data_IF_037710441559
#
_entry.id   IF_037710441559
#
_cell.length_a   1.000
_cell.length_b   1.000
_cell.length_c   1.000
_cell.angle_alpha   90.00
_cell.angle_beta   90.00
_cell.angle_gamma   90.00
#
_symmetry.space_group_name_H-M   'P 1'
#
loop_
_entity.id
_entity.type
_entity.pdbx_description
1 polymer ?
#
# COMPACT_ATOMS: atom_id res chain seq x y z
N UNK A 1 -79.67 9.63 25.56
CA UNK A 1 -78.57 8.74 25.96
C UNK A 1 -77.35 9.21 24.40
N UNK A 2 -76.10 10.07 24.70
CA UNK A 2 -75.48 10.44 23.76
C UNK A 2 -74.45 9.24 24.00
N UNK A 3 -73.96 8.54 23.02
CA UNK A 3 -72.72 7.46 22.98
C UNK A 3 -71.70 8.82 22.57
N UNK A 4 -70.84 8.06 23.24
CA UNK A 4 -69.25 8.96 23.42
C UNK A 4 -68.29 8.23 22.50
N UNK A 5 -68.05 8.26 21.10
CA UNK A 5 -67.06 7.76 20.32
C UNK A 5 -65.62 8.24 20.81
N UNK A 6 -64.83 7.24 21.73
CA UNK A 6 -63.26 7.58 21.82
C UNK A 6 -62.30 7.00 20.82
N UNK A 7 -62.00 7.76 19.93
CA UNK A 7 -60.88 7.32 19.25
C UNK A 7 -59.04 7.21 19.54
N UNK A 8 -59.08 6.21 20.06
CA UNK A 8 -57.46 5.93 19.92
C UNK A 8 -56.86 6.50 18.79
N UNK A 9 -55.79 7.24 18.97
CA UNK A 9 -54.49 7.53 17.75
C UNK A 9 -53.47 6.69 18.26
N UNK A 10 -53.17 5.60 17.61
CA UNK A 10 -52.23 5.09 17.31
C UNK A 10 -50.98 5.79 16.54
N UNK A 11 -49.89 6.46 17.44
CA UNK A 11 -48.47 6.62 17.26
C UNK A 11 -47.45 5.92 16.63
N UNK A 12 -47.74 5.37 15.60
CA UNK A 12 -46.14 4.67 15.27
C UNK A 12 -44.64 5.39 15.48
N UNK A 13 -44.48 5.12 16.17
CA UNK A 13 -42.84 5.71 16.47
C UNK A 13 -41.90 4.89 15.47
N UNK A 14 -41.75 4.90 14.12
CA UNK A 14 -40.40 4.61 13.44
C UNK A 14 -39.34 4.89 13.81
N UNK A 15 -38.71 4.24 14.70
CA UNK A 15 -37.12 4.15 15.30
C UNK A 15 -36.24 4.06 13.51
N UNK A 16 -35.80 5.56 13.08
CA UNK A 16 -34.43 4.87 12.34
C UNK A 16 -33.80 4.72 12.95
N UNK A 17 -33.02 3.59 13.28
CA UNK A 17 -31.71 2.99 13.16
C UNK A 17 -30.81 4.06 11.99
N UNK A 18 -30.16 4.86 12.56
CA UNK A 18 -28.82 5.67 12.14
C UNK A 18 -28.02 4.14 11.77
N UNK A 19 -27.58 4.37 10.61
CA UNK A 19 -26.13 3.06 10.18
C UNK A 19 -25.30 3.70 11.31
N UNK A 20 -24.83 2.45 12.00
CA UNK A 20 -23.54 3.24 12.65
C UNK A 20 -22.47 3.05 11.64
N UNK A 21 -21.72 3.76 11.67
CA UNK A 21 -20.38 4.37 10.94
C UNK A 21 -19.58 3.20 11.40
N UNK A 22 -18.56 2.42 10.85
CA UNK A 22 -17.86 1.03 11.32
C UNK A 22 -16.66 2.28 11.67
N UNK A 23 -16.06 2.82 12.69
CA UNK A 23 -15.23 3.63 13.06
C UNK A 23 -13.76 2.61 12.25
N UNK A 24 -12.91 3.14 11.71
CA UNK A 24 -11.82 2.59 11.40
C UNK A 24 -11.04 2.28 12.37
N UNK A 25 -10.53 0.88 13.11
CA UNK A 25 -9.87 0.46 13.77
C UNK A 25 -8.47 1.57 14.53
N UNK A 26 -8.55 2.48 15.36
CA UNK A 26 -7.72 3.28 16.04
C UNK A 26 -6.06 2.52 16.25
N UNK A 27 -5.13 2.81 15.56
CA UNK A 27 -3.87 2.93 15.89
C UNK A 27 -3.24 2.33 17.48
N UNK A 28 -2.99 1.27 18.07
CA UNK A 28 -2.60 1.38 19.23
C UNK A 28 -1.43 0.31 19.37
N UNK A 29 -0.21 1.09 20.09
CA UNK A 29 0.82 0.33 20.30
C UNK A 29 1.40 -0.12 21.50
N UNK A 30 -0.14 -0.13 22.26
CA UNK A 30 -0.05 -1.45 23.33
C UNK A 30 -0.67 -2.81 22.87
N UNK A 31 -1.64 -2.62 21.49
CA UNK A 31 -2.01 -4.03 21.38
C UNK A 31 -1.00 -4.41 20.35
N UNK A 32 -0.32 -3.56 19.38
CA UNK A 32 0.53 -4.16 18.33
C UNK A 32 2.04 -4.51 19.81
N UNK A 33 2.16 -3.85 20.66
CA UNK A 33 3.12 -4.63 21.78
C UNK A 33 2.75 -6.09 22.29
N UNK A 34 1.61 -6.95 22.42
CA UNK A 34 0.89 -7.56 22.91
C UNK A 34 1.12 -9.31 21.55
N UNK A 35 1.76 -8.92 20.45
CA UNK A 35 2.46 -9.38 19.59
C UNK A 35 3.50 -9.83 20.27
N UNK A 36 4.38 -10.94 19.83
CA UNK A 36 5.59 -11.50 20.57
C UNK A 36 5.89 -12.79 19.28
N UNK A 37 6.56 -12.89 18.56
CA UNK A 37 7.06 -14.21 17.84
C UNK A 37 8.71 -14.71 18.47
N UNK A 38 9.06 -15.48 18.49
CA UNK A 38 10.11 -16.87 18.98
C UNK A 38 11.06 -16.43 17.17
N UNK A 39 10.45 -16.15 16.26
CA UNK A 39 11.32 -15.98 14.81
C UNK A 39 10.01 -14.97 13.72
N UNK A 40 10.86 -14.59 12.92
CA UNK A 40 9.74 -13.92 11.81
C UNK A 40 10.00 -15.14 10.46
N UNK A 41 9.95 -16.06 11.08
CA UNK A 41 10.12 -17.53 10.02
C UNK A 41 8.30 -17.70 9.09
N UNK A 42 8.32 -17.67 8.18
CA UNK A 42 7.14 -17.75 7.21
C UNK A 42 5.71 -18.97 8.31
N UNK A 43 6.19 -20.09 9.19
CA UNK A 43 5.46 -20.75 10.01
C UNK A 43 4.94 -20.08 10.93
N UNK A 44 5.85 -19.10 11.61
CA UNK A 44 5.19 -17.95 13.15
C UNK A 44 4.05 -17.21 12.51
N UNK A 45 4.53 -16.17 11.65
CA UNK A 45 3.89 -15.25 10.77
C UNK A 45 2.82 -15.64 10.62
N UNK A 46 2.34 -17.02 9.88
CA UNK A 46 1.04 -17.36 9.33
C UNK A 46 0.27 -18.21 10.55
N UNK A 47 0.97 -18.39 11.49
CA UNK A 47 -0.14 -18.89 12.66
C UNK A 47 -0.31 -17.59 13.38
N UNK A 48 0.36 -17.01 13.64
CA UNK A 48 0.23 -15.39 14.41
C UNK A 48 -1.28 -14.71 13.80
N UNK A 49 -1.13 -14.38 12.60
CA UNK A 49 -2.00 -13.71 11.80
C UNK A 49 -2.59 -14.09 11.04
N UNK A 50 -2.63 -15.45 10.58
CA UNK A 50 -3.35 -15.63 9.26
C UNK A 50 -4.02 -17.24 9.96
N UNK A 51 -4.26 -17.55 11.76
CA UNK A 51 -4.92 -18.97 12.16
C UNK A 51 -6.00 -18.94 11.59
N UNK A 52 -6.34 -20.39 11.28
CA UNK A 52 -7.83 -20.71 10.99
C UNK A 52 -8.28 -20.26 9.81
N UNK A 53 -7.18 -19.52 8.85
CA UNK A 53 -7.64 -19.10 7.29
C UNK A 53 -7.05 -20.01 6.13
N UNK A 54 -5.64 -21.11 6.68
CA UNK A 54 -4.38 -21.73 6.24
C UNK A 54 -5.31 -22.78 5.28
N UNK A 55 -5.05 -22.83 4.10
CA UNK A 55 -5.21 -24.22 3.55
C UNK A 55 -3.62 -24.96 2.85
N UNK A 56 -4.36 -25.91 2.02
CA UNK A 56 -3.32 -26.11 1.21
C UNK A 56 -3.69 -25.74 -0.82
N UNK A 57 -2.97 -25.30 -1.34
CA UNK A 57 -3.03 -24.56 -2.52
C UNK A 57 -1.70 -25.15 -3.23
N UNK A 58 -2.25 -25.17 -4.68
CA UNK A 58 -1.39 -24.94 -5.65
C UNK A 58 -0.62 -23.91 -6.39
N UNK A 59 0.28 -23.54 -6.53
CA UNK A 59 1.05 -22.12 -7.39
C UNK A 59 1.96 -22.92 -8.77
N UNK A 60 1.55 -22.69 -9.27
CA UNK A 60 1.91 -22.81 -11.13
C UNK A 60 2.92 -21.76 -11.56
N UNK A 61 3.64 -21.22 -10.78
CA UNK A 61 4.70 -20.36 -11.23
C UNK A 61 5.95 -20.82 -10.81
N UNK A 62 7.03 -20.75 -11.87
CA UNK A 62 8.58 -21.12 -11.30
C UNK A 62 9.00 -20.13 -10.02
N UNK A 63 8.73 -18.72 -10.02
CA UNK A 63 9.73 -18.30 -8.92
C UNK A 63 8.26 -18.29 -7.91
N UNK A 64 7.41 -17.80 -7.97
CA UNK A 64 6.37 -17.80 -6.86
C UNK A 64 6.55 -19.05 -5.87
N UNK A 65 6.52 -20.29 -6.47
CA UNK A 65 6.46 -21.40 -6.08
C UNK A 65 7.76 -21.95 -5.25
N UNK A 66 8.98 -21.23 -5.43
CA UNK A 66 10.07 -21.14 -5.01
C UNK A 66 10.09 -20.36 -3.28
N UNK A 67 8.93 -19.48 -3.11
CA UNK A 67 8.48 -18.63 -1.86
C UNK A 67 7.88 -19.02 -0.96
N UNK A 68 8.64 -19.15 0.10
CA UNK A 68 7.12 -19.28 1.53
C UNK A 68 5.82 -19.09 1.13
N UNK A 69 4.72 -20.32 0.64
CA UNK A 69 3.62 -19.46 0.49
C UNK A 69 2.79 -20.96 1.00
N UNK A 70 1.27 -20.24 1.09
CA UNK A 70 -0.03 -21.16 1.79
C UNK A 70 -1.14 -20.48 1.12
N UNK A 71 -2.38 -21.08 1.01
CA UNK A 71 -3.61 -20.70 0.20
C UNK A 71 -4.44 -20.24 1.83
N UNK A 72 -4.79 -19.12 1.12
CA UNK A 72 -5.98 -18.44 2.85
C UNK A 72 -7.10 -18.54 1.93
N UNK A 73 -8.14 -19.37 3.28
CA UNK A 73 -9.62 -19.12 2.46
C UNK A 73 -9.86 -20.08 1.66
N UNK A 74 -11.29 -20.20 1.20
CA UNK A 74 -11.56 -21.12 0.28
C UNK A 74 -11.64 -20.40 -0.87
N UNK A 75 -11.88 -20.84 -2.17
CA UNK A 75 -11.72 -20.62 -3.70
C UNK A 75 -13.24 -19.23 -3.69
N UNK A 76 -13.19 -18.24 -4.07
CA UNK A 76 -13.99 -17.66 -4.53
C UNK A 76 -15.64 -18.14 -5.52
N UNK A 77 -16.10 -17.67 -6.33
CA UNK A 77 -17.41 -18.33 -7.32
C UNK A 77 -16.83 -18.39 -8.62
N UNK A 78 -15.23 -18.18 -8.84
CA UNK A 78 -14.58 -18.08 -10.30
C UNK A 78 -13.60 -19.19 -9.94
N UNK A 79 -13.57 -20.20 -8.77
CA UNK A 79 -12.88 -21.17 -8.64
C UNK A 79 -11.32 -20.28 -8.41
N UNK A 80 -11.37 -18.96 -7.84
CA UNK A 80 -9.66 -18.62 -7.86
C UNK A 80 -9.62 -18.97 -6.17
N UNK A 81 -8.14 -18.90 -5.88
CA UNK A 81 -7.73 -18.78 -4.28
C UNK A 81 -7.09 -18.00 -4.22
N UNK A 82 -6.75 -17.49 -2.92
CA UNK A 82 -6.15 -16.50 -2.49
C UNK A 82 -4.38 -17.17 -2.08
N UNK A 83 -3.66 -17.24 -2.46
CA UNK A 83 -2.50 -17.57 -1.81
C UNK A 83 -1.21 -16.61 -1.32
N UNK A 84 -0.84 -16.46 -0.05
CA UNK A 84 -0.01 -15.96 0.95
C UNK A 84 1.64 -16.29 0.48
N UNK A 85 2.33 -15.12 -0.13
CA UNK A 85 3.62 -15.50 -0.31
C UNK A 85 4.53 -14.44 0.28
N UNK A 86 5.54 -14.72 1.66
CA UNK A 86 6.44 -14.35 1.79
C UNK A 86 7.71 -14.45 1.42
N UNK A 87 7.54 -12.71 1.52
CA UNK A 87 8.96 -11.74 1.14
C UNK A 87 10.03 -12.14 1.89
N UNK A 88 11.39 -12.29 1.77
CA UNK A 88 12.72 -12.02 2.85
C UNK A 88 11.98 -10.96 3.14
N UNK A 89 12.92 -10.90 4.53
CA UNK A 89 12.43 -10.00 5.91
C UNK A 89 13.86 -8.78 5.33
N UNK A 90 13.18 -7.81 5.63
CA UNK A 90 13.98 -6.80 5.12
C UNK A 90 14.63 -6.31 6.86
N UNK A 91 15.70 -5.99 7.34
CA UNK A 91 16.40 -5.15 8.15
C UNK A 91 16.41 -3.96 8.22
N UNK A 92 15.85 -2.94 8.74
CA UNK A 92 16.21 -1.52 8.15
C UNK A 92 16.54 -0.59 9.84
N UNK A 93 16.45 0.40 9.90
CA UNK A 93 17.00 1.11 11.00
C UNK A 93 16.20 2.29 11.25
N UNK A 94 15.64 2.63 12.60
CA UNK A 94 14.28 3.91 12.90
C UNK A 94 15.59 5.25 13.10
N UNK A 95 15.05 6.05 13.20
CA UNK A 95 15.40 7.45 13.52
C UNK A 95 16.62 7.57 14.88
N UNK A 96 15.98 6.38 15.39
CA UNK A 96 17.30 6.42 17.26
C UNK A 96 18.16 5.51 16.67
N UNK A 97 18.22 4.81 15.28
CA UNK A 97 19.16 3.48 14.97
C UNK A 97 19.17 2.50 15.14
N UNK A 98 17.89 2.42 15.84
CA UNK A 98 17.65 0.94 16.77
C UNK A 98 17.44 -0.28 15.20
N UNK A 99 17.75 -1.31 15.00
CA UNK A 99 17.08 -2.54 14.63
C UNK A 99 15.78 -2.53 14.45
N UNK A 100 15.17 -2.35 13.25
CA UNK A 100 13.57 -2.76 12.31
C UNK A 100 13.95 -4.01 11.75
N UNK A 101 12.21 -4.92 11.72
CA UNK A 101 12.55 -6.01 10.47
C UNK A 101 11.13 -6.04 9.85
N UNK A 102 11.03 -5.61 8.75
CA UNK A 102 9.99 -5.44 7.79
C UNK A 102 9.69 -6.94 6.71
N UNK A 103 8.71 -7.38 7.70
CA UNK A 103 7.72 -8.58 6.85
C UNK A 103 7.19 -8.33 6.08
N UNK A 104 6.66 -8.65 4.70
CA UNK A 104 5.72 -8.60 3.67
C UNK A 104 5.17 -9.84 3.22
N UNK A 105 3.86 -10.26 4.07
CA UNK A 105 2.94 -11.05 3.27
C UNK A 105 2.23 -10.63 1.94
N UNK A 106 2.51 -10.62 0.62
CA UNK A 106 1.83 -10.44 -0.43
C UNK A 106 0.73 -11.76 -0.95
N UNK A 107 -0.46 -11.26 -1.25
CA UNK A 107 -1.64 -11.74 -1.31
C UNK A 107 -1.82 -11.76 -2.80
N UNK A 108 -1.87 -12.90 -3.34
CA UNK A 108 -2.11 -12.69 -4.87
C UNK A 108 -3.19 -13.68 -5.46
N UNK A 109 -4.16 -13.71 -6.56
CA UNK A 109 -4.68 -14.44 -6.69
C UNK A 109 -4.65 -15.83 -7.98
N UNK A 110 -4.72 -16.94 -7.02
CA UNK A 110 -4.28 -18.02 -8.02
C UNK A 110 -5.57 -18.79 -8.71
N UNK A 111 -5.51 -18.73 -10.17
CA UNK A 111 -7.42 -20.18 -10.48
C UNK A 111 -6.31 -21.29 -10.56
N UNK A 112 -7.60 -21.93 -10.62
CA UNK A 112 -7.74 -23.51 -10.10
C UNK A 112 -6.52 -24.21 -11.02
N UNK A 113 -5.94 -23.92 -12.11
CA UNK A 113 -4.60 -24.60 -12.39
C UNK A 113 -3.64 -23.66 -11.86
N UNK A 114 -3.19 -23.30 -10.94
CA UNK A 114 -1.98 -22.92 -10.05
C UNK A 114 -1.41 -21.46 -10.13
N UNK A 115 -2.55 -20.86 -11.90
CA UNK A 115 -1.69 -19.88 -13.09
C UNK A 115 -2.03 -18.45 -11.63
N UNK A 116 -1.69 -17.30 -11.72
CA UNK A 116 -2.05 -16.06 -11.14
C UNK A 116 -2.76 -15.77 -11.96
N UNK A 117 -3.56 -15.11 -11.18
CA UNK A 117 -4.79 -14.25 -12.27
C UNK A 117 -4.47 -13.06 -12.00
N UNK A 118 -3.93 -12.95 -13.91
CA UNK A 118 -3.17 -11.44 -14.14
C UNK A 118 -3.96 -10.84 -15.15
N UNK A 119 -4.16 -9.43 -14.57
CA UNK A 119 -4.87 -8.39 -15.98
C UNK A 119 -3.88 -7.19 -15.44
N UNK A 120 -4.27 -6.25 -16.37
CA UNK A 120 -3.26 -4.79 -16.08
C UNK A 120 -3.73 -4.06 -14.97
N UNK A 121 -5.49 -4.08 -14.95
CA UNK A 121 -5.60 -3.23 -13.79
C UNK A 121 -5.54 -4.80 -12.46
N UNK A 122 -5.34 -5.66 -12.21
CA UNK A 122 -5.48 -6.58 -11.49
C UNK A 122 -3.92 -6.19 -10.42
N UNK A 123 -4.43 -5.60 -9.49
CA UNK A 123 -3.65 -5.86 -8.32
C UNK A 123 -3.22 -6.96 -7.43
N UNK A 124 -2.30 -7.64 -6.76
CA UNK A 124 -2.17 -8.01 -5.84
C UNK A 124 -2.01 -7.01 -4.44
N UNK A 125 -2.82 -8.03 -3.48
CA UNK A 125 -2.41 -6.79 -1.85
C UNK A 125 -1.36 -7.47 -0.83
N UNK A 126 -1.42 -6.54 0.18
CA UNK A 126 -0.32 -7.05 0.82
C UNK A 126 -0.58 -6.79 2.34
N UNK A 127 0.02 -7.35 3.10
CA UNK A 127 -0.48 -6.92 4.84
C UNK A 127 1.48 -6.86 5.09
N UNK A 128 1.73 -5.66 5.70
CA UNK A 128 3.22 -5.49 6.34
C UNK A 128 3.66 -5.58 7.74
N UNK A 129 4.37 -5.99 8.33
CA UNK A 129 4.47 -5.98 9.41
C UNK A 129 5.92 -5.55 10.23
N UNK A 130 6.17 -4.73 11.05
CA UNK A 130 7.39 -4.12 11.21
C UNK A 130 7.64 -4.54 12.94
N UNK A 131 9.02 -5.28 13.12
CA UNK A 131 8.89 -5.36 14.47
C UNK A 131 10.35 -4.98 14.69
N UNK A 132 10.59 -4.99 16.19
CA UNK A 132 11.71 -5.12 16.53
C UNK A 132 12.01 -6.29 17.69
N UNK A 133 13.70 -6.49 17.92
CA UNK A 133 13.97 -7.70 18.58
C UNK A 133 14.00 -7.40 20.13
N UNK A 134 13.73 -7.84 20.89
CA UNK A 134 13.54 -7.87 22.24
C UNK A 134 14.96 -8.41 22.48
N UNK A 135 15.57 -8.21 23.85
CA UNK A 135 16.36 -8.91 25.05
C UNK A 135 16.72 -10.34 25.09
N UNK A 136 15.31 -10.69 25.07
CA UNK A 136 15.59 -12.35 25.40
C UNK A 136 15.53 -13.05 23.97
N UNK A 137 15.72 -12.16 22.89
CA UNK A 137 15.44 -12.84 21.64
C UNK A 137 14.31 -12.73 20.44
N UNK A 138 13.12 -12.36 21.23
CA UNK A 138 12.33 -12.61 20.28
C UNK A 138 11.61 -11.29 19.37
N UNK A 139 11.11 -11.23 18.76
CA UNK A 139 10.03 -9.91 17.73
C UNK A 139 9.21 -9.47 18.11
N UNK A 140 8.78 -8.17 18.98
CA UNK A 140 7.65 -7.57 18.80
C UNK A 140 7.54 -6.93 17.76
N UNK A 141 5.97 -6.80 17.87
CA UNK A 141 5.46 -6.27 17.06
C UNK A 141 5.55 -4.68 17.07
N UNK A 142 5.84 -3.81 15.81
CA UNK A 142 6.07 -2.24 16.58
C UNK A 142 4.61 -1.44 15.76
N UNK A 143 4.69 -2.19 14.49
CA UNK A 143 3.83 -1.78 13.32
C UNK A 143 3.23 -2.57 12.74
N UNK A 144 2.15 -2.30 11.70
CA UNK A 144 1.27 -3.49 10.58
C UNK A 144 0.62 -2.28 9.83
N UNK A 145 0.55 -2.47 8.16
CA UNK A 145 -0.37 -2.04 7.73
C UNK A 145 -2.06 -2.11 8.15
N UNK A 146 -2.69 -1.52 7.93
CA UNK A 146 -4.61 -1.28 7.92
C UNK A 146 -4.67 -2.56 7.50
N UNK A 147 -5.82 -3.38 7.95
CA UNK A 147 -6.77 -3.86 7.27
C UNK A 147 -7.18 -4.16 5.94
N UNK A 148 -7.46 -2.67 5.81
CA UNK A 148 -7.95 -2.50 4.52
C UNK A 148 -7.05 -1.20 3.96
N UNK A 149 -5.47 -1.30 4.36
CA UNK A 149 -4.36 -0.55 3.33
C UNK A 149 -4.45 -1.11 1.86
N UNK A 150 -5.07 -0.38 0.96
CA UNK A 150 -4.21 -0.45 -0.27
C UNK A 150 -2.86 0.22 -0.96
N UNK A 151 -2.12 -0.77 -1.72
CA UNK A 151 -0.84 -0.48 -2.25
C UNK A 151 -0.83 -0.87 -4.01
N UNK A 152 -0.37 0.16 -4.74
CA UNK A 152 -0.43 -0.08 -5.89
C UNK A 152 0.12 -1.65 -6.50
N UNK A 153 -0.09 -1.66 -7.85
CA UNK A 153 -0.16 -2.79 -8.40
C UNK A 153 -0.64 -3.19 -9.60
N UNK A 154 -0.04 -4.01 -10.46
CA UNK A 154 -0.70 -4.20 -11.92
C UNK A 154 -0.35 -5.90 -11.52
N UNK A 155 -1.10 -6.35 -12.70
CA UNK A 155 -0.44 -8.10 -13.36
C UNK A 155 -0.95 -9.01 -11.89
N UNK A 156 -1.68 -8.89 -11.30
CA UNK A 156 -1.63 -9.73 -10.18
C UNK A 156 -1.01 -9.66 -8.82
N UNK A 157 -0.05 -8.39 -8.92
CA UNK A 157 1.02 -8.27 -8.25
C UNK A 157 1.00 -6.93 -7.38
N UNK A 158 0.94 -7.26 -5.94
CA UNK A 158 1.69 -5.67 -5.72
C UNK A 158 2.61 -5.37 -6.08
N UNK A 159 2.35 -3.71 -6.39
CA UNK A 159 3.59 -2.56 -6.48
C UNK A 159 4.48 -2.18 -5.57
N UNK A 160 4.90 -3.15 -4.39
CA UNK A 160 5.53 -2.85 -3.47
C UNK A 160 7.21 -3.88 -3.80
N UNK A 161 7.96 -3.44 -4.93
CA UNK A 161 9.62 -3.88 -4.65
C UNK A 161 10.43 -3.77 -3.30
N UNK A 162 10.36 -4.72 -2.97
CA UNK A 162 11.38 -4.75 -1.01
C UNK A 162 12.52 -4.95 -1.92
N UNK A 163 13.51 -4.73 -3.05
CA UNK A 163 14.76 -4.90 -2.73
C UNK A 163 15.51 -3.33 -2.99
N UNK A 164 13.56 -2.17 -3.79
CA UNK A 164 13.92 -1.35 -3.84
C UNK A 164 13.23 -0.52 -2.76
N UNK A 165 12.73 -0.62 -2.27
CA UNK A 165 12.03 -0.52 -1.03
C UNK A 165 13.61 0.13 0.08
N UNK A 166 14.13 -1.36 0.22
CA UNK A 166 15.46 -1.47 1.03
C UNK A 166 16.72 -1.12 0.61
N UNK A 167 16.72 -0.39 -0.73
CA UNK A 167 17.95 0.73 -0.65
C UNK A 167 17.44 2.03 -0.62
N UNK A 168 16.38 2.39 -0.88
CA UNK A 168 16.15 3.58 -0.72
C UNK A 168 15.07 3.84 0.92
N UNK A 169 15.06 3.35 1.72
CA UNK A 169 14.92 3.16 2.90
C UNK A 169 15.50 4.42 4.05
N UNK A 170 15.36 5.32 3.95
CA UNK A 170 15.60 6.73 5.15
C UNK A 170 14.16 7.53 5.67
N UNK A 171 15.06 8.34 6.21
CA UNK A 171 14.62 9.30 6.84
C UNK A 171 13.43 10.18 6.90
N UNK A 172 12.16 10.20 6.32
CA UNK A 172 10.95 10.53 5.95
C UNK A 172 10.22 11.54 6.91
N UNK A 173 11.05 11.67 8.07
CA UNK A 173 10.36 13.11 9.26
C UNK A 173 10.78 12.27 10.39
N UNK A 174 11.05 13.35 11.29
CA UNK A 174 11.77 13.48 12.81
C UNK A 174 11.82 12.28 13.40
N UNK A 175 10.66 11.63 13.59
CA UNK A 175 10.25 9.96 14.16
C UNK A 175 9.75 8.71 12.97
N UNK A 176 9.82 9.07 11.72
CA UNK A 176 9.50 8.37 10.33
C UNK A 176 10.39 8.04 9.78
N UNK A 177 10.82 6.90 9.16
CA UNK A 177 11.60 5.94 8.25
C UNK A 177 10.58 5.27 7.43
N UNK A 178 11.16 5.59 5.92
CA UNK A 178 10.04 4.66 4.96
C UNK A 178 10.81 5.14 3.81
N UNK A 179 10.65 4.45 2.33
CA UNK A 179 11.09 4.59 1.12
C UNK A 179 10.16 5.27 -0.03
N UNK A 180 10.74 6.13 -0.92
CA UNK A 180 10.21 6.43 -1.79
C UNK A 180 10.75 5.75 -2.90
N UNK A 181 9.52 5.62 -3.99
CA UNK A 181 10.02 4.97 -5.23
C UNK A 181 8.87 4.88 -6.17
N UNK A 182 9.11 4.84 -7.58
CA UNK A 182 8.19 4.90 -8.45
C UNK A 182 7.36 3.86 -8.83
N UNK A 183 6.31 3.89 -8.98
CA UNK A 183 5.46 3.01 -9.67
C UNK A 183 5.05 3.44 -10.90
N UNK A 184 4.12 2.98 -11.61
CA UNK A 184 3.32 3.08 -13.53
C UNK A 184 3.02 2.10 -13.91
N UNK A 185 2.62 2.49 -14.69
CA UNK A 185 2.20 1.12 -16.02
C UNK A 185 1.59 1.70 -17.32
N UNK A 186 1.84 0.84 -18.78
CA UNK A 186 2.19 1.52 -19.99
C UNK A 186 0.80 0.79 -20.39
N UNK A 187 0.28 1.50 -21.19
CA UNK A 187 -1.37 1.28 -21.99
C UNK A 187 -0.90 2.29 -23.21
N UNK A 188 -1.47 1.65 -24.63
CA UNK A 188 -1.65 1.97 -25.59
C UNK A 188 -0.65 2.67 -25.64
N UNK A 189 0.77 2.78 -25.83
CA UNK A 189 1.97 2.98 -26.41
C UNK A 189 2.42 4.38 -25.46
N UNK A 190 1.72 4.52 -24.15
CA UNK A 190 1.94 5.42 -22.83
C UNK A 190 1.99 4.74 -22.02
N UNK A 191 3.65 5.17 -21.27
CA UNK A 191 4.03 4.99 -19.99
C UNK A 191 3.90 5.87 -19.04
N UNK A 192 2.94 5.33 -17.86
CA UNK A 192 2.89 6.66 -16.91
C UNK A 192 3.57 6.08 -15.78
N UNK A 193 4.33 7.12 -14.92
CA UNK A 193 5.03 7.08 -14.11
C UNK A 193 4.53 7.90 -12.64
N UNK A 194 4.63 7.41 -11.30
CA UNK A 194 4.04 8.17 -10.46
C UNK A 194 4.84 8.09 -8.99
N UNK A 195 5.88 9.15 -8.07
CA UNK A 195 6.39 8.88 -6.84
C UNK A 195 5.06 8.18 -5.81
N UNK A 196 5.82 7.46 -4.87
CA UNK A 196 5.57 6.97 -3.64
C UNK A 196 6.03 6.62 -2.80
N UNK A 197 5.65 7.17 -1.62
CA UNK A 197 6.25 6.80 -0.36
C UNK A 197 5.42 6.22 0.89
N UNK A 198 6.11 4.90 1.03
CA UNK A 198 5.90 3.90 1.61
C UNK A 198 6.71 4.37 2.90
N UNK A 199 5.73 4.60 4.14
CA UNK A 199 5.89 5.16 5.53
C UNK A 199 6.00 3.85 6.51
N UNK A 200 6.88 3.98 7.49
CA UNK A 200 6.83 2.82 8.31
C UNK A 200 7.19 3.39 9.69
N UNK A 201 6.08 4.29 10.35
CA UNK A 201 5.83 4.77 11.70
C UNK A 201 5.78 3.55 12.63
N UNK A 202 5.92 3.97 13.65
CA UNK A 202 5.84 3.02 15.20
C UNK A 202 4.62 3.43 15.86
N UNK A 203 3.70 4.01 15.90
CA UNK A 203 3.24 4.35 16.24
C UNK A 203 1.55 5.39 15.58
N UNK A 204 1.64 4.58 14.31
CA UNK A 204 0.60 4.31 13.16
C UNK A 204 0.62 3.28 12.44
N UNK A 205 -0.40 2.92 11.68
CA UNK A 205 -0.29 1.97 10.29
C UNK A 205 0.88 2.37 9.40
N UNK A 206 1.52 1.21 9.25
CA UNK A 206 2.07 1.42 7.62
C UNK A 206 1.30 1.57 6.84
N UNK A 207 1.43 2.66 5.58
CA UNK A 207 0.63 2.47 4.46
C UNK A 207 1.63 3.36 3.35
N UNK A 208 1.76 3.58 2.30
CA UNK A 208 1.96 3.93 0.93
C UNK A 208 1.07 4.91 0.56
N UNK A 209 1.48 6.27 0.32
CA UNK A 209 0.89 7.77 -0.53
C UNK A 209 1.42 7.84 -1.97
N UNK A 210 0.45 8.41 -2.82
CA UNK A 210 1.17 9.25 -3.82
C UNK A 210 1.30 10.96 -3.24
N UNK A 211 2.71 10.56 -4.22
CA UNK A 211 3.48 12.21 -4.47
C UNK A 211 3.02 12.95 -5.18
N UNK A 212 3.34 12.55 -6.39
CA UNK A 212 2.92 13.50 -8.02
C UNK A 212 3.45 12.22 -8.79
N UNK A 213 3.28 12.85 -10.02
CA UNK A 213 3.72 12.28 -11.15
C UNK A 213 5.15 12.55 -11.67
N UNK A 214 5.56 11.30 -11.63
CA UNK A 214 6.91 10.96 -11.68
C UNK A 214 7.98 11.08 -13.06
N UNK A 215 6.81 10.72 -14.37
CA UNK A 215 7.10 10.92 -15.78
C UNK A 215 6.05 10.31 -16.70
N UNK A 216 5.91 10.76 -17.56
CA UNK A 216 5.72 10.02 -18.87
C UNK A 216 6.14 9.88 -20.40
N UNK A 217 5.83 8.76 -20.92
CA UNK A 217 6.51 9.10 -22.28
C UNK A 217 5.25 8.43 -23.22
N UNK A 218 4.98 8.86 -24.64
CA UNK A 218 4.06 8.45 -25.50
C UNK A 218 4.87 7.57 -26.52
N UNK A 219 5.87 7.66 -26.65
CA UNK A 219 6.87 7.03 -27.29
C UNK A 219 6.26 5.66 -28.31
N UNK A 220 5.70 5.18 -27.91
CA UNK A 220 4.63 4.03 -27.92
C UNK A 220 3.65 4.16 -29.02
N UNK A 221 3.49 5.34 -29.16
CA UNK A 221 2.62 5.93 -30.00
C UNK A 221 2.68 7.08 -30.92
N UNK A 222 3.86 7.76 -30.96
CA UNK A 222 4.17 8.43 -31.63
C UNK A 222 5.61 8.74 -31.60
N UNK A 223 6.03 9.09 -32.79
CA UNK A 223 7.29 9.17 -33.00
C UNK A 223 7.70 10.60 -32.52
N UNK A 224 9.31 10.54 -32.35
CA UNK A 224 9.64 11.95 -31.69
C UNK A 224 9.55 13.06 -32.07
N UNK A 225 9.66 13.03 -33.57
CA UNK A 225 9.29 14.47 -34.36
C UNK A 225 8.21 15.09 -34.67
N UNK A 226 7.03 13.90 -34.09
CA UNK A 226 5.56 14.19 -34.00
C UNK A 226 5.27 15.55 -32.91
N UNK A 227 4.41 16.57 -33.42
CA UNK A 227 3.76 17.27 -32.66
C UNK A 227 3.16 16.69 -31.21
N UNK A 228 2.98 15.51 -31.20
CA UNK A 228 2.41 15.32 -30.45
C UNK A 228 3.34 14.20 -29.68
N UNK A 229 4.10 14.10 -29.66
CA UNK A 229 5.50 13.57 -28.56
C UNK A 229 5.77 14.30 -27.85
N UNK A 230 5.40 13.56 -26.57
CA UNK A 230 5.96 14.31 -24.94
C UNK A 230 6.43 12.90 -24.49
N UNK A 231 8.08 13.46 -23.53
CA UNK A 231 8.68 12.94 -22.67
C UNK A 231 9.14 13.52 -21.53
N UNK A 232 8.93 13.14 -20.26
CA UNK A 232 9.66 14.26 -19.27
C UNK A 232 9.69 13.01 -17.83
N UNK A 233 10.51 13.34 -17.53
CA UNK A 233 10.23 12.61 -16.20
C UNK A 233 10.92 13.62 -14.37
N UNK A 234 11.24 13.36 -13.92
CA UNK A 234 11.09 14.02 -12.03
C UNK A 234 12.29 13.00 -11.45
N UNK A 235 12.91 14.10 -10.68
CA UNK A 235 13.55 13.22 -9.50
C UNK A 235 12.71 14.17 -8.61
N UNK A 236 13.20 13.24 -7.11
CA UNK A 236 12.45 13.66 -5.78
C UNK A 236 13.50 13.64 -4.60
N UNK A 237 13.90 14.79 -4.31
CA UNK A 237 14.90 14.90 -2.75
C UNK A 237 13.43 15.20 -1.55
N UNK A 238 14.57 14.60 -0.52
CA UNK A 238 13.37 14.49 0.71
C UNK A 238 14.17 15.91 1.35
N UNK A 239 13.41 16.56 1.94
CA UNK A 239 14.29 18.04 2.76
C UNK A 239 14.11 17.71 3.96
N UNK A 240 14.75 17.68 4.66
CA UNK A 240 15.06 17.77 6.15
C UNK A 240 15.10 18.94 7.05
N UNK A 241 14.25 19.31 7.43
CA UNK A 241 13.72 20.24 7.69
C UNK A 241 13.22 20.28 9.35
N UNK A 242 13.53 18.90 10.02
CA UNK A 242 13.15 18.85 11.37
C UNK A 242 11.68 18.64 11.63
N UNK A 243 10.36 18.29 11.07
CA UNK A 243 9.08 18.89 10.92
C UNK A 243 8.64 17.28 11.23
N UNK A 244 7.96 16.98 11.73
CA UNK A 244 7.58 15.32 11.61
C UNK A 244 7.15 14.71 9.83
N UNK A 245 7.13 15.48 9.40
CA UNK A 245 7.16 14.82 7.69
C UNK A 245 7.84 15.77 7.14
N UNK A 246 8.83 15.04 6.51
CA UNK A 246 9.95 15.93 5.56
C UNK A 246 8.73 16.43 4.28
N UNK A 247 9.14 17.74 3.94
CA UNK A 247 8.24 17.86 2.77
C UNK A 247 9.02 17.10 1.65
N UNK A 248 8.79 17.07 0.47
CA UNK A 248 9.32 16.20 -0.57
C UNK A 248 9.65 17.46 -1.82
N UNK A 249 10.39 17.18 -2.60
CA UNK A 249 10.74 17.90 -3.51
C UNK A 249 10.82 17.14 -4.53
N UNK A 250 9.91 17.46 -6.01
CA UNK A 250 9.26 17.16 -7.15
C UNK A 250 10.55 18.09 -8.19
N UNK A 251 11.24 17.50 -9.16
CA UNK A 251 11.86 18.36 -10.06
C UNK A 251 11.74 17.99 -11.50
N UNK A 252 10.89 18.36 -12.12
CA UNK A 252 10.60 18.04 -13.72
C UNK A 252 11.57 18.62 -14.92
N UNK A 253 11.62 18.09 -15.55
CA UNK A 253 12.12 18.57 -16.86
C UNK A 253 12.02 17.44 -17.97
N UNK A 254 11.77 18.36 -19.51
CA UNK A 254 10.97 17.27 -20.53
C UNK A 254 10.08 18.44 -21.23
N UNK A 255 9.43 16.79 -21.81
CA UNK A 255 8.31 17.70 -22.11
C UNK A 255 7.13 17.46 -21.81
N UNK A 256 5.88 18.10 -21.60
CA UNK A 256 4.70 17.55 -21.25
C UNK A 256 3.53 18.08 -21.61
N UNK A 257 2.20 17.21 -21.52
CA UNK A 257 1.37 18.01 -22.25
C UNK A 257 0.63 18.71 -21.24
N UNK A 258 -0.14 19.90 -21.61
CA UNK A 258 -1.08 20.35 -20.86
C UNK A 258 -1.92 19.60 -20.31
N UNK A 259 -2.83 20.13 -19.26
CA UNK A 259 -4.12 19.09 -18.38
C UNK A 259 -5.43 18.63 -19.65
N UNK A 260 -5.08 19.39 -20.64
CA UNK A 260 -6.44 19.19 -21.62
C UNK A 260 -5.67 18.71 -22.86
N UNK A 261 -4.30 18.64 -22.82
CA UNK A 261 -3.87 17.46 -23.87
C UNK A 261 -3.55 17.99 -25.08
N UNK A 262 -3.84 20.02 -25.24
CA UNK A 262 -3.69 20.53 -26.39
C UNK A 262 -2.47 20.94 -26.75
N UNK A 263 -1.60 20.93 -26.03
CA UNK A 263 -0.12 21.25 -25.90
C UNK A 263 0.58 20.56 -25.25
N UNK A 264 1.99 20.88 -26.07
CA UNK A 264 3.48 20.27 -25.41
C UNK A 264 4.11 21.32 -24.95
N UNK A 265 4.31 21.32 -23.85
CA UNK A 265 5.57 22.53 -23.40
C UNK A 265 6.44 21.50 -22.53
N UNK A 266 7.92 23.00 -23.07
CA UNK A 266 9.11 22.53 -22.31
C UNK A 266 8.81 22.46 -20.66
N UNK A 267 9.07 21.76 -19.45
CA UNK A 267 9.22 22.02 -18.25
C UNK A 267 10.24 21.94 -17.89
N UNK A 268 10.48 22.52 -16.96
CA UNK A 268 12.15 22.66 -15.49
C UNK A 268 11.23 23.33 -14.72
N UNK A 269 10.78 22.78 -13.84
CA UNK A 269 10.42 23.37 -12.93
C UNK A 269 10.06 22.56 -11.27
N UNK A 270 10.49 22.68 -10.12
CA UNK A 270 10.65 21.95 -8.95
C UNK A 270 9.12 22.50 -8.27
N UNK A 271 8.48 21.63 -7.09
CA UNK A 271 7.31 21.73 -6.47
C UNK A 271 7.70 21.04 -5.10
N UNK A 272 7.10 21.68 -4.19
CA UNK A 272 7.09 20.93 -2.69
C UNK A 272 5.64 20.20 -2.52
N UNK A 273 6.02 19.06 -1.99
CA UNK A 273 4.66 18.57 -1.19
C UNK A 273 5.09 18.23 0.34
N UNK A 274 3.96 18.48 0.83
CA UNK A 274 3.82 18.01 2.19
C UNK A 274 3.04 17.24 2.38
N UNK A 275 2.68 16.57 3.55
CA UNK A 275 2.13 15.35 3.82
C UNK A 275 1.10 15.76 5.00
N UNK A 276 -0.06 15.48 4.54
CA UNK A 276 -1.55 16.37 5.61
C UNK A 276 -1.67 15.12 6.09
N UNK A 277 -1.05 15.08 7.57
CA UNK A 277 -1.70 13.90 8.37
C UNK A 277 -3.15 13.87 8.79
N UNK A 278 -3.73 14.87 8.47
CA UNK A 278 -4.98 14.35 8.66
C UNK A 278 -5.96 13.88 7.50
N UNK A 279 -5.66 14.12 6.34
CA UNK A 279 -6.45 13.68 5.23
C UNK A 279 -5.52 12.05 4.81
N UNK A 280 -4.45 12.09 5.25
CA UNK A 280 -3.44 10.91 5.02
C UNK A 280 -2.54 11.37 3.22
N UNK A 281 -2.95 12.38 2.90
CA UNK A 281 -2.32 12.74 1.58
C UNK A 281 -0.93 13.69 1.57
N UNK A 282 -0.35 13.60 0.34
CA UNK A 282 1.02 14.67 0.17
C UNK A 282 -0.11 15.68 -1.06
N UNK A 283 0.07 17.18 -0.78
CA UNK A 283 0.15 18.05 -1.51
C UNK A 283 0.71 19.47 -1.42
#
# INVERSE_FOLDING_TARGET
MKKLLLSLALSSSALFAAPMATANPQFSSLQMAQVQLDSLSFKNIMRQFYSGQMSRGYVDDEELSKMPHITLGQADEDENTTVALMHPVIEYKNNAKESRYLVMIEKIQVGSEGNVVSCHACAGTADLFSFKKLHNGQYQLVSRSAKDAEFSGSWGRVGLDLEEIAKNLKPLGKNLVGSIFQNGYTSTGTTELWWEALHLPENDFINSYGVADAGADNGGSYEEDSPLYYSYDSSLDVINNGAAYFPLKVTYQGEKPTEDYDQIRKVNYSKLFHFNAIKKEYK
#
